data_IF_810354002676
#
_entry.id   IF_810354002676
#
_cell.length_a   1.000
_cell.length_b   1.000
_cell.length_c   1.000
_cell.angle_alpha   90.00
_cell.angle_beta   90.00
_cell.angle_gamma   90.00
#
_symmetry.space_group_name_H-M   'P 1'
#
loop_
_entity.id
_entity.type
_entity.pdbx_description
1 polymer ?
#
# COMPACT_ATOMS: atom_id res chain seq x y z
N UNK A 1 59.56 -39.24 -13.66
CA UNK A 1 58.58 -39.39 -14.40
C UNK A 1 57.40 -38.94 -12.99
N UNK A 2 56.67 -37.85 -13.69
CA UNK A 2 55.50 -37.55 -12.69
C UNK A 2 54.37 -38.42 -13.20
N UNK A 3 53.88 -39.12 -11.96
CA UNK A 3 52.83 -39.78 -12.24
C UNK A 3 51.68 -38.50 -11.43
N UNK A 4 50.85 -38.36 -13.27
CA UNK A 4 49.67 -38.02 -12.81
C UNK A 4 48.34 -38.91 -12.04
N UNK A 5 48.23 -38.33 -10.96
CA UNK A 5 47.17 -38.87 -10.22
C UNK A 5 45.64 -38.12 -10.76
N UNK A 6 44.73 -39.02 -11.64
CA UNK A 6 43.60 -38.61 -12.06
C UNK A 6 42.59 -38.52 -10.57
N UNK A 7 41.57 -38.10 -11.23
CA UNK A 7 40.35 -37.67 -10.77
C UNK A 7 39.66 -38.81 -10.30
N UNK A 8 39.04 -39.39 -9.06
CA UNK A 8 38.32 -41.21 -9.57
C UNK A 8 36.73 -40.34 -9.82
N UNK A 9 35.95 -41.56 -10.65
CA UNK A 9 34.70 -41.08 -11.01
C UNK A 9 33.96 -40.80 -9.65
N UNK A 10 33.60 -40.96 -8.33
CA UNK A 10 33.65 -41.25 -7.22
C UNK A 10 33.89 -39.54 -6.87
N UNK A 11 34.56 -39.22 -7.00
CA UNK A 11 35.02 -37.74 -6.51
C UNK A 11 34.64 -36.49 -7.28
N UNK A 12 33.96 -36.76 -8.40
CA UNK A 12 33.54 -36.06 -9.65
C UNK A 12 32.25 -36.57 -9.30
N UNK A 13 31.32 -37.24 -8.57
CA UNK A 13 29.95 -37.31 -7.89
C UNK A 13 29.42 -36.96 -6.44
N UNK A 14 30.99 -36.73 -5.95
CA UNK A 14 30.68 -36.35 -4.33
C UNK A 14 30.84 -34.67 -4.81
N UNK A 15 31.77 -34.27 -5.40
CA UNK A 15 31.97 -32.93 -5.97
C UNK A 15 30.75 -32.30 -6.08
N UNK A 16 29.62 -32.84 -7.67
CA UNK A 16 28.78 -32.83 -8.17
C UNK A 16 27.27 -32.55 -7.71
N UNK A 17 26.82 -33.28 -6.78
CA UNK A 17 26.48 -33.57 -5.19
C UNK A 17 26.49 -32.55 -3.71
N UNK A 18 27.82 -32.11 -3.83
CA UNK A 18 27.54 -30.89 -3.04
C UNK A 18 27.08 -29.70 -3.24
N UNK A 19 27.77 -29.13 -4.77
CA UNK A 19 26.92 -28.45 -5.39
C UNK A 19 25.41 -28.26 -6.20
N UNK A 20 25.14 -29.39 -6.04
CA UNK A 20 23.51 -28.98 -6.11
C UNK A 20 23.27 -29.08 -5.03
N UNK A 21 23.54 -29.47 -3.84
CA UNK A 21 23.12 -28.72 -2.68
C UNK A 21 23.29 -27.34 -2.53
N UNK A 22 24.13 -27.17 -2.62
CA UNK A 22 25.12 -25.40 -2.90
C UNK A 22 23.87 -25.09 -3.51
N UNK A 23 23.09 -25.05 -4.80
CA UNK A 23 22.93 -23.93 -5.70
C UNK A 23 21.03 -23.91 -5.18
N UNK A 24 20.97 -25.56 -4.37
CA UNK A 24 19.61 -25.45 -4.08
C UNK A 24 19.09 -24.77 -2.88
N UNK A 25 20.29 -24.69 -1.97
CA UNK A 25 20.40 -22.96 -1.40
C UNK A 25 20.24 -22.16 -1.45
N UNK A 26 21.03 -21.64 -2.37
CA UNK A 26 21.11 -20.30 -3.02
C UNK A 26 19.66 -20.21 -3.39
N UNK A 27 19.02 -20.99 -4.31
CA UNK A 27 17.96 -20.60 -5.28
C UNK A 27 16.84 -20.60 -3.67
N UNK A 28 16.65 -20.98 -2.78
CA UNK A 28 16.12 -20.69 -2.00
C UNK A 28 16.54 -19.40 -1.36
N UNK A 29 17.02 -19.01 -0.72
CA UNK A 29 17.63 -17.24 -0.47
C UNK A 29 17.67 -16.80 -1.46
N UNK A 30 17.56 -16.94 -2.86
CA UNK A 30 17.26 -15.70 -3.68
C UNK A 30 15.19 -15.61 -3.71
N UNK A 31 14.74 -16.78 -3.62
CA UNK A 31 13.24 -16.70 -3.39
C UNK A 31 13.23 -15.96 -2.02
N UNK A 32 13.13 -16.27 -1.18
CA UNK A 32 12.99 -15.53 0.00
C UNK A 32 13.76 -14.01 -0.31
N UNK A 33 14.57 -13.52 -1.01
CA UNK A 33 15.04 -12.09 -1.16
C UNK A 33 13.91 -11.61 -2.09
N UNK A 34 13.55 -12.24 -2.89
CA UNK A 34 12.48 -11.62 -3.99
C UNK A 34 11.30 -11.57 -2.98
N UNK A 35 10.90 -12.29 -2.76
CA UNK A 35 9.48 -12.20 -1.49
C UNK A 35 9.49 -11.01 -0.38
N UNK A 36 11.03 -10.99 -0.23
CA UNK A 36 10.85 -9.77 1.03
C UNK A 36 11.05 -8.44 0.26
N UNK A 37 11.83 -8.44 -0.72
CA UNK A 37 11.69 -7.50 -1.56
C UNK A 37 10.39 -6.55 -2.09
N UNK A 38 9.45 -7.42 -2.49
CA UNK A 38 8.42 -6.98 -2.98
C UNK A 38 6.91 -7.00 -1.95
N UNK A 39 7.23 -7.05 -0.89
CA UNK A 39 6.48 -6.94 0.34
C UNK A 39 7.09 -5.39 1.28
N UNK A 40 8.66 -5.22 0.84
CA UNK A 40 9.16 -4.30 1.44
C UNK A 40 8.36 -3.12 0.35
N UNK A 41 8.59 -3.64 -1.16
CA UNK A 41 7.83 -2.47 -2.11
C UNK A 41 6.39 -2.01 -1.70
N UNK A 42 6.02 -3.20 -1.42
CA UNK A 42 3.97 -2.50 -1.45
C UNK A 42 4.02 -2.22 -0.10
N UNK A 43 4.59 -2.38 0.65
CA UNK A 43 4.68 -0.98 2.11
C UNK A 43 5.06 0.14 1.92
N UNK A 44 6.20 0.48 1.02
CA UNK A 44 6.60 1.70 0.48
C UNK A 44 5.64 2.62 -0.23
N UNK A 45 4.42 1.53 -1.28
CA UNK A 45 3.77 2.21 -1.77
C UNK A 45 2.45 2.97 -1.25
N UNK A 46 1.98 1.64 -0.30
CA UNK A 46 0.67 1.54 0.96
C UNK A 46 1.52 3.28 1.85
N UNK A 47 2.64 3.43 2.40
CA UNK A 47 2.99 4.25 3.02
C UNK A 47 3.05 5.55 1.94
N UNK A 48 3.33 6.04 1.14
CA UNK A 48 3.16 6.97 0.18
C UNK A 48 1.26 7.29 -0.59
N UNK A 49 0.89 6.29 -0.47
CA UNK A 49 -0.47 6.73 -0.85
C UNK A 49 -1.20 6.96 0.16
N UNK A 50 -1.20 6.43 1.69
CA UNK A 50 -1.45 6.93 2.89
C UNK A 50 -1.21 8.95 3.17
N UNK A 51 0.10 9.08 2.71
CA UNK A 51 0.56 10.31 2.61
C UNK A 51 -0.18 11.02 1.80
N UNK A 52 0.20 10.91 0.81
CA UNK A 52 -0.97 11.66 -0.42
C UNK A 52 -2.13 11.40 0.37
N UNK A 53 -2.98 11.35 0.40
CA UNK A 53 -4.81 11.50 1.03
C UNK A 53 -4.56 12.53 2.00
N UNK A 54 -3.39 12.25 3.02
CA UNK A 54 -3.84 13.14 4.14
C UNK A 54 -2.83 14.50 3.67
N UNK A 55 -2.14 14.53 2.43
CA UNK A 55 -2.33 16.23 2.12
C UNK A 55 -3.18 16.40 1.33
N UNK A 56 -3.89 15.94 0.40
CA UNK A 56 -5.50 16.03 -0.16
C UNK A 56 -6.53 16.23 0.83
N UNK A 57 -6.23 15.66 2.16
CA UNK A 57 -7.29 16.08 2.94
C UNK A 57 -7.04 18.04 3.69
N UNK A 58 -5.52 17.97 3.92
CA UNK A 58 -5.05 19.08 4.58
C UNK A 58 -5.66 20.24 3.33
N UNK A 59 -5.03 20.02 2.17
CA UNK A 59 -5.35 21.14 1.19
C UNK A 59 -6.89 21.61 1.07
N UNK A 60 -7.77 20.33 1.20
CA UNK A 60 -9.30 20.67 1.63
C UNK A 60 -9.80 20.39 2.74
N UNK A 61 -9.44 20.65 3.54
CA UNK A 61 -10.09 20.43 5.18
C UNK A 61 -11.30 21.03 5.50
N UNK A 62 -11.66 22.13 5.05
CA UNK A 62 -13.05 22.76 4.97
C UNK A 62 -13.63 21.40 5.00
N UNK A 63 -13.54 20.65 4.10
CA UNK A 63 -14.90 19.76 3.72
C UNK A 63 -14.32 18.08 5.11
N UNK A 64 -13.65 18.57 5.74
CA UNK A 64 -13.18 17.93 7.27
C UNK A 64 -13.49 18.45 8.77
N UNK A 65 -13.38 19.78 8.54
CA UNK A 65 -13.42 20.27 9.95
C UNK A 65 -14.38 22.17 9.41
N UNK A 66 -15.32 22.00 9.74
CA UNK A 66 -16.35 23.16 9.90
C UNK A 66 -14.93 24.42 10.30
N UNK A 67 -15.17 25.50 9.28
CA UNK A 67 -13.80 26.74 9.60
C UNK A 67 -14.68 27.63 10.70
N UNK A 68 -15.71 27.75 11.12
CA UNK A 68 -16.41 28.83 12.19
C UNK A 68 -16.46 27.87 13.48
N UNK A 69 -16.76 26.88 13.69
CA UNK A 69 -16.43 26.03 14.32
C UNK A 69 -15.39 25.30 15.50
N UNK A 70 -14.85 24.92 13.93
CA UNK A 70 -13.63 23.92 14.22
C UNK A 70 -13.86 22.36 14.51
N UNK A 71 -15.07 22.28 14.48
CA UNK A 71 -15.57 20.86 14.51
C UNK A 71 -15.87 20.12 12.92
N UNK A 72 -15.19 18.81 13.85
CA UNK A 72 -15.17 18.01 12.78
C UNK A 72 -16.66 17.53 11.67
N UNK A 73 -16.68 17.19 10.50
CA UNK A 73 -18.23 17.25 10.20
C UNK A 73 -18.24 15.74 10.01
N UNK A 74 -19.00 15.20 10.77
CA UNK A 74 -18.99 13.40 10.73
C UNK A 74 -19.26 12.73 9.89
N UNK A 75 -20.27 14.16 8.52
CA UNK A 75 -21.08 13.29 7.42
C UNK A 75 -19.96 13.79 6.38
N UNK A 76 -18.75 14.27 6.33
CA UNK A 76 -18.48 15.03 5.69
C UNK A 76 -17.83 14.39 4.13
N UNK A 77 -17.11 14.81 3.59
CA UNK A 77 -17.27 13.87 1.81
C UNK A 77 -16.06 12.93 2.29
N UNK A 78 -15.10 13.15 3.10
CA UNK A 78 -13.74 12.13 3.20
C UNK A 78 -13.92 11.02 4.26
N UNK A 79 -15.65 10.95 5.05
CA UNK A 79 -15.68 10.43 5.80
C UNK A 79 -16.56 9.07 5.70
N UNK A 80 -16.18 8.38 4.79
CA UNK A 80 -17.05 7.11 4.40
C UNK A 80 -15.81 5.61 5.06
N UNK A 81 -16.06 5.17 6.42
CA UNK A 81 -15.89 4.26 7.14
C UNK A 81 -15.13 3.11 6.36
N UNK A 82 -15.45 2.62 4.99
CA UNK A 82 -14.40 2.07 4.25
C UNK A 82 -15.35 2.24 2.89
N UNK A 83 -14.37 2.50 2.43
CA UNK A 83 -14.56 3.27 0.70
C UNK A 83 -14.47 2.19 -0.17
N UNK A 84 -15.33 1.01 -0.62
CA UNK A 84 -15.34 0.72 -1.79
C UNK A 84 -15.55 1.76 -2.70
N UNK A 85 -14.41 1.59 -3.57
CA UNK A 85 -13.78 1.96 -5.00
C UNK A 85 -15.17 2.72 -5.76
N UNK A 86 -16.11 2.28 -5.64
CA UNK A 86 -17.52 2.51 -6.18
C UNK A 86 -18.43 3.77 -5.43
N UNK A 87 -17.67 3.91 -4.45
CA UNK A 87 -18.62 4.89 -3.66
C UNK A 87 -18.27 6.36 -3.42
N UNK A 88 -17.06 6.54 -4.59
CA UNK A 88 -16.49 7.69 -4.83
C UNK A 88 -16.50 7.91 -6.37
N UNK A 89 -16.92 9.37 -6.73
CA UNK A 89 -17.40 9.49 -8.26
C UNK A 89 -16.27 10.50 -8.84
N UNK A 90 -15.55 10.28 -9.91
CA UNK A 90 -14.70 10.92 -10.79
C UNK A 90 -15.44 12.56 -11.53
N UNK A 91 -14.89 13.23 -10.43
CA UNK A 91 -15.63 14.95 -10.87
C UNK A 91 -14.47 15.42 -12.03
N UNK A 92 -15.28 15.45 -13.25
CA UNK A 92 -14.31 16.04 -14.72
C UNK A 92 -14.11 17.07 -14.45
N UNK A 93 -15.42 18.26 -13.70
CA UNK A 93 -14.68 19.68 -13.49
C UNK A 93 -13.60 20.42 -12.84
N UNK A 94 -12.92 19.15 -11.61
CA UNK A 94 -11.99 19.65 -10.80
C UNK A 94 -10.92 19.49 -11.58
N UNK A 95 -10.65 19.56 -12.99
CA UNK A 95 -9.19 19.18 -13.94
C UNK A 95 -9.67 20.31 -14.85
N UNK A 96 -10.51 21.06 -14.37
CA UNK A 96 -10.31 22.52 -15.69
C UNK A 96 -10.14 23.72 -14.44
N UNK A 97 -10.18 24.49 -15.48
CA UNK A 97 -9.63 25.93 -15.03
C UNK A 97 -10.78 26.68 -14.29
N UNK A 98 -12.18 26.03 -14.46
CA UNK A 98 -12.92 26.56 -13.84
C UNK A 98 -13.40 25.91 -12.26
N UNK A 99 -12.57 25.15 -11.89
CA UNK A 99 -12.50 24.23 -10.26
C UNK A 99 -13.62 23.58 -10.29
N UNK A 100 -13.70 22.85 -9.09
CA UNK A 100 -15.18 22.58 -8.21
C UNK A 100 -14.90 22.84 -7.12
N UNK A 101 -16.22 22.53 -6.49
CA UNK A 101 -16.19 23.07 -4.96
C UNK A 101 -15.70 22.11 -3.99
N UNK A 102 -14.93 22.31 -2.41
CA UNK A 102 -14.71 21.63 -2.10
C UNK A 102 -15.35 20.15 -1.85
N UNK A 103 -16.52 20.27 -1.93
CA UNK A 103 -16.97 18.53 -1.75
C UNK A 103 -16.63 17.84 -3.09
N UNK A 104 -16.65 18.44 -4.54
CA UNK A 104 -16.85 17.52 -5.10
C UNK A 104 -15.01 17.29 -5.64
N UNK A 105 -14.28 18.16 -4.96
CA UNK A 105 -13.18 18.21 -4.71
C UNK A 105 -12.72 16.60 -3.90
N UNK A 106 -13.17 16.75 -2.64
CA UNK A 106 -13.01 15.39 -2.15
C UNK A 106 -14.15 13.89 -2.90
N UNK A 107 -14.69 14.28 -3.30
CA UNK A 107 -15.01 12.96 -4.07
C UNK A 107 -14.26 12.57 -5.48
N UNK A 108 -13.53 13.34 -5.82
CA UNK A 108 -12.63 13.01 -6.80
C UNK A 108 -11.21 12.85 -6.24
N UNK A 109 -10.98 13.18 -5.45
CA UNK A 109 -9.31 12.73 -4.14
C UNK A 109 -9.70 11.24 -4.30
N UNK A 110 -10.93 10.94 -3.43
CA UNK A 110 -11.41 9.43 -2.65
C UNK A 110 -11.28 8.57 -4.03
N UNK A 111 -11.75 9.11 -5.33
CA UNK A 111 -12.21 7.97 -6.42
C UNK A 111 -10.48 7.97 -6.68
N UNK A 112 -9.76 8.84 -7.18
CA UNK A 112 -8.35 9.07 -8.02
C UNK A 112 -7.54 7.92 -6.48
N UNK A 113 -7.81 8.09 -5.61
CA UNK A 113 -7.14 7.63 -4.62
C UNK A 113 -7.46 6.02 -4.31
N UNK A 114 -8.81 5.60 -4.30
CA UNK A 114 -9.26 4.29 -4.67
C UNK A 114 -8.71 3.52 -5.82
N UNK A 115 -8.50 4.43 -7.38
CA UNK A 115 -8.13 3.52 -8.40
C UNK A 115 -6.75 3.45 -7.98
N UNK A 116 -6.10 4.33 -7.31
CA UNK A 116 -4.48 4.33 -7.16
C UNK A 116 -4.11 2.66 -6.46
N UNK A 117 -4.68 2.71 -4.89
CA UNK A 117 -4.61 1.61 -4.32
C UNK A 117 -4.99 0.00 -5.01
N UNK A 118 -6.27 0.48 -5.57
CA UNK A 118 -6.45 -1.04 -6.41
C UNK A 118 -5.64 -1.57 -7.73
N UNK A 119 -4.84 -0.56 -8.24
CA UNK A 119 -3.65 -0.49 -9.68
C UNK A 119 -2.70 -0.58 -8.91
N UNK A 120 -2.23 -0.48 -7.99
CA UNK A 120 -0.66 -0.22 -7.22
C UNK A 120 -0.71 -1.38 -6.06
N UNK A 121 -1.17 -1.79 -5.25
CA UNK A 121 -1.55 -2.54 -4.43
C UNK A 121 -2.32 -4.00 -4.79
N UNK A 122 -1.66 -5.26 -4.66
CA UNK A 122 -2.75 -6.24 -4.44
C UNK A 122 -3.99 -6.51 -3.36
N UNK A 123 -5.26 -6.17 -3.89
CA UNK A 123 -6.16 -6.10 -3.29
C UNK A 123 -6.49 -4.84 -2.55
N UNK A 124 -5.77 -3.91 -3.04
CA UNK A 124 -5.81 -2.79 -2.07
C UNK A 124 -6.85 -2.28 -1.61
N UNK A 125 -6.89 -2.06 -0.35
CA UNK A 125 -8.18 -1.04 0.22
C UNK A 125 -7.90 0.01 1.12
N UNK A 126 -8.17 0.74 1.16
CA UNK A 126 -8.16 1.97 1.66
C UNK A 126 -9.83 2.59 2.76
N UNK A 127 -9.31 3.08 3.94
CA UNK A 127 -10.30 3.55 5.27
C UNK A 127 -9.69 4.77 5.98
N UNK A 128 -10.58 5.90 6.51
CA UNK A 128 -10.39 6.85 6.87
C UNK A 128 -11.51 7.05 8.09
N UNK A 129 -10.94 7.21 9.18
CA UNK A 129 -11.81 7.40 10.54
C UNK A 129 -11.18 8.66 11.35
N UNK A 130 -12.11 8.84 12.26
CA UNK A 130 -12.20 10.61 12.74
C UNK A 130 -11.98 10.37 14.23
N UNK A 131 -11.37 10.77 14.85
CA UNK A 131 -11.75 11.25 16.29
C UNK A 131 -12.14 12.42 16.76
N UNK A 132 -13.42 12.38 16.64
CA UNK A 132 -13.96 14.13 16.74
C UNK A 132 -13.72 14.63 17.71
N UNK A 133 -13.42 14.31 19.11
CA UNK A 133 -12.85 15.07 19.99
C UNK A 133 -11.52 15.76 19.86
N UNK A 134 -10.51 15.08 19.20
CA UNK A 134 -9.40 15.36 19.27
C UNK A 134 -9.30 15.60 17.76
N UNK A 135 -10.32 16.03 16.60
CA UNK A 135 -9.81 16.33 15.31
C UNK A 135 -8.68 15.20 14.67
N UNK A 136 -8.29 14.65 14.90
CA UNK A 136 -7.63 13.40 14.85
C UNK A 136 -7.87 11.96 13.78
N UNK A 137 -7.71 12.49 12.35
CA UNK A 137 -8.06 11.27 11.11
C UNK A 137 -6.80 10.65 11.09
N UNK A 138 -7.07 9.34 10.87
CA UNK A 138 -6.47 8.03 10.74
C UNK A 138 -6.85 7.47 9.09
N UNK A 139 -5.78 7.46 9.00
CA UNK A 139 -5.82 6.71 7.32
C UNK A 139 -5.13 5.66 7.67
N UNK A 140 -5.73 4.66 7.07
CA UNK A 140 -5.23 2.90 6.85
C UNK A 140 -5.51 2.25 5.46
N UNK A 141 -4.14 1.96 5.43
CA UNK A 141 -4.06 1.05 3.87
C UNK A 141 -3.58 0.03 4.53
N UNK A 142 -4.73 -1.03 3.72
CA UNK A 142 -4.50 -2.92 3.71
C UNK A 142 -4.18 -3.01 2.16
N UNK A 143 -3.46 -4.18 2.06
CA UNK A 143 -2.97 -4.89 0.79
C UNK A 143 -3.41 -6.74 1.09
N UNK A 144 -3.13 -7.51 -0.14
CA UNK A 144 -3.09 -8.56 0.31
C UNK A 144 -0.87 -9.17 -0.07
N UNK A 145 -0.99 -9.23 1.36
CA UNK A 145 1.24 -9.06 1.12
C UNK A 145 1.21 -10.58 1.05
N UNK A 146 0.63 -11.97 1.00
CA UNK A 146 0.86 -13.17 1.01
C UNK A 146 0.39 -13.55 0.06
N UNK A 147 -0.24 -13.12 -1.31
CA UNK A 147 -0.99 -12.97 -2.48
C UNK A 147 -1.76 -14.48 -1.86
N UNK A 148 -2.93 -14.52 -1.33
CA UNK A 148 -4.11 -15.49 -0.68
C UNK A 148 -5.35 -15.24 -1.53
N UNK A 149 -5.53 -14.09 -1.92
CA UNK A 149 -6.35 -13.39 -2.46
C UNK A 149 -7.09 -12.70 -1.69
N UNK A 150 -6.56 -12.43 -0.74
CA UNK A 150 -8.02 -11.89 0.52
C UNK A 150 -7.24 -11.41 1.45
N UNK A 151 -7.63 -9.59 1.26
CA UNK A 151 -7.26 -9.09 2.42
C UNK A 151 -7.46 -9.58 4.50
N UNK A 152 -6.64 -10.00 5.06
CA UNK A 152 -7.02 -10.62 6.50
C UNK A 152 -6.27 -10.46 7.38
N UNK A 153 -6.83 -10.45 8.69
CA UNK A 153 -5.51 -10.42 9.67
C UNK A 153 -3.96 -11.14 9.88
N UNK A 154 -3.60 -11.42 8.47
CA UNK A 154 -2.52 -12.01 8.01
C UNK A 154 -1.29 -11.45 7.17
N UNK A 155 -2.29 -10.08 7.11
CA UNK A 155 -2.03 -9.18 6.36
C UNK A 155 -1.20 -8.27 6.71
N UNK A 156 -0.26 -7.45 6.56
CA UNK A 156 0.54 -6.17 7.07
C UNK A 156 -0.31 -4.95 6.44
N UNK A 157 -0.85 -3.89 7.46
CA UNK A 157 -1.20 -2.53 7.04
C UNK A 157 -0.10 -1.60 7.38
N UNK A 158 -1.02 -0.18 7.10
CA UNK A 158 0.38 0.71 7.04
C UNK A 158 -1.36 2.08 7.77
N UNK A 159 -1.16 2.76 8.74
CA UNK A 159 -1.60 3.72 9.44
C UNK A 159 -1.18 4.84 9.60
N UNK A 160 -1.65 6.05 9.13
CA UNK A 160 -1.04 7.34 9.35
C UNK A 160 -2.04 7.60 9.88
N UNK A 161 -1.58 8.84 11.27
CA UNK A 161 -2.58 9.85 11.84
C UNK A 161 -2.48 11.25 11.78
N UNK A 162 -3.27 11.86 11.29
CA UNK A 162 -2.99 13.82 11.78
C UNK A 162 -3.76 14.20 12.50
N UNK A 163 -4.37 15.47 12.44
CA UNK A 163 -4.61 16.54 12.80
C UNK A 163 -5.36 17.87 12.43
N UNK A 164 -6.20 18.12 11.61
CA UNK A 164 -6.57 19.25 10.36
C UNK A 164 -6.99 20.48 11.13
#
# INVERSE_FOLDING_TARGET
>A
MNKNSGFTLIEVLIATLVLAVGLLGLAGLQAASIKNNLSAYNRSQATQLAYDMADRMRANKNESINPATGNVITAGTYLTVTMAPTAAADQASCKTTTGCTGAQMAQNDLFQWNAALTSTLPSGTGTITVVAATRVFTITVNWDDNRDGAVNTSDPNFSVSFQL
#
